data_IF_262182150846
#
_entry.id   IF_262182150846
#
_cell.length_a   1.000
_cell.length_b   1.000
_cell.length_c   1.000
_cell.angle_alpha   90.00
_cell.angle_beta   90.00
_cell.angle_gamma   90.00
#
_symmetry.space_group_name_H-M   'P 1'
#
loop_
_entity.id
_entity.type
_entity.pdbx_description
1 polymer ?
#
# COMPACT_ATOMS: atom_id res chain seq x y z
N UNK A 1 29.51 -32.80 38.50
CA UNK A 1 27.58 -32.42 38.70
C UNK A 1 26.85 -33.30 38.18
N UNK A 2 26.08 -33.77 38.72
CA UNK A 2 25.10 -34.95 38.24
C UNK A 2 24.27 -33.79 37.10
N UNK A 3 23.84 -34.24 36.19
CA UNK A 3 22.84 -33.52 34.97
C UNK A 3 21.61 -34.06 35.73
N UNK A 4 20.72 -33.12 35.74
CA UNK A 4 19.43 -33.43 36.28
C UNK A 4 18.76 -34.70 35.32
N UNK A 5 17.79 -35.43 35.45
CA UNK A 5 17.20 -36.37 34.31
C UNK A 5 16.26 -35.80 33.35
N UNK A 6 15.66 -34.07 33.63
CA UNK A 6 14.83 -33.37 32.32
C UNK A 6 16.25 -32.89 31.55
N UNK A 7 17.44 -32.67 31.73
CA UNK A 7 18.67 -32.24 31.17
C UNK A 7 18.99 -33.39 30.05
N UNK A 8 18.76 -34.51 30.37
CA UNK A 8 19.19 -35.60 29.37
C UNK A 8 17.96 -36.09 28.65
N UNK A 9 16.95 -35.70 29.29
CA UNK A 9 15.97 -36.50 28.31
C UNK A 9 15.71 -35.35 27.20
N UNK A 10 16.44 -33.73 27.43
CA UNK A 10 15.76 -32.58 26.60
C UNK A 10 17.17 -32.75 25.34
N UNK A 11 18.62 -33.29 25.85
CA UNK A 11 19.58 -33.51 25.10
C UNK A 11 19.67 -34.72 24.21
N UNK A 12 18.83 -36.12 24.48
CA UNK A 12 18.76 -36.82 23.56
C UNK A 12 17.63 -36.64 22.78
N UNK A 13 16.53 -35.33 23.01
CA UNK A 13 15.46 -35.38 21.90
C UNK A 13 16.38 -34.48 20.92
N UNK A 14 17.20 -33.90 21.50
CA UNK A 14 17.71 -32.48 20.55
C UNK A 14 18.41 -33.62 19.50
N UNK A 15 19.49 -34.70 20.46
CA UNK A 15 20.64 -35.55 18.89
C UNK A 15 19.29 -36.26 18.33
N UNK A 16 18.46 -36.81 18.90
CA UNK A 16 17.04 -37.50 17.89
C UNK A 16 16.27 -36.73 16.84
N UNK A 17 16.56 -35.32 17.03
CA UNK A 17 15.53 -34.47 15.71
C UNK A 17 16.97 -33.86 15.14
N UNK A 18 17.98 -33.85 14.98
CA UNK A 18 19.34 -33.31 14.47
C UNK A 18 19.60 -34.69 13.34
N UNK A 19 18.98 -36.04 14.10
CA UNK A 19 19.18 -37.07 13.13
C UNK A 19 18.46 -37.19 12.16
N UNK A 20 17.03 -36.85 12.64
CA UNK A 20 16.40 -36.96 11.39
C UNK A 20 16.57 -36.00 10.08
N UNK A 21 17.36 -34.77 9.97
CA UNK A 21 17.78 -34.11 8.60
C UNK A 21 19.31 -35.18 8.14
N UNK A 22 19.84 -35.46 9.05
CA UNK A 22 21.14 -36.00 8.43
C UNK A 22 20.98 -37.25 7.28
N UNK A 23 21.22 -37.00 6.35
CA UNK A 23 20.98 -38.29 5.05
C UNK A 23 21.77 -39.70 5.63
N UNK A 24 22.64 -39.76 6.19
CA UNK A 24 23.31 -40.88 6.55
C UNK A 24 22.43 -41.52 7.42
N UNK A 25 22.05 -40.56 8.61
CA UNK A 25 21.72 -41.65 9.43
C UNK A 25 19.87 -42.39 8.79
N UNK A 26 20.15 -43.59 10.01
CA UNK A 26 18.68 -44.41 9.53
C UNK A 26 17.76 -43.55 9.59
N UNK A 27 17.59 -42.67 10.69
CA UNK A 27 16.24 -41.55 11.30
C UNK A 27 16.26 -40.41 10.33
N UNK A 28 16.80 -40.21 8.85
CA UNK A 28 16.33 -39.69 8.49
C UNK A 28 15.03 -39.44 7.64
N UNK A 29 14.12 -38.14 7.55
CA UNK A 29 12.62 -38.30 7.60
C UNK A 29 12.03 -39.16 8.28
N UNK A 30 12.08 -39.73 9.52
CA UNK A 30 11.54 -40.80 10.05
C UNK A 30 11.78 -42.18 9.49
N UNK A 31 12.86 -42.42 8.70
CA UNK A 31 13.42 -43.44 7.65
C UNK A 31 12.74 -43.62 6.40
N UNK A 32 11.81 -42.83 6.23
CA UNK A 32 11.34 -42.70 4.78
C UNK A 32 12.26 -42.11 3.82
N UNK A 33 13.01 -42.15 2.89
CA UNK A 33 14.23 -41.15 2.10
C UNK A 33 13.58 -40.87 0.89
N UNK A 34 11.85 -41.15 0.43
CA UNK A 34 11.32 -41.22 -0.85
C UNK A 34 11.64 -39.78 -0.80
N UNK A 35 12.22 -39.28 -1.81
CA UNK A 35 11.95 -37.96 -2.37
C UNK A 35 10.73 -37.26 -3.01
N UNK A 36 10.00 -36.39 -2.06
CA UNK A 36 8.89 -35.96 -2.45
C UNK A 36 9.04 -35.04 -3.92
N UNK A 37 8.19 -35.05 -5.11
CA UNK A 37 8.23 -34.74 -6.12
C UNK A 37 8.10 -33.28 -5.89
N UNK A 38 9.19 -32.27 -6.12
CA UNK A 38 9.15 -30.83 -5.74
C UNK A 38 8.15 -30.20 -7.26
N UNK A 39 7.19 -30.37 -7.00
CA UNK A 39 5.68 -29.35 -8.41
C UNK A 39 5.41 -30.61 -9.06
N UNK A 40 3.96 -31.21 -8.25
CA UNK A 40 2.91 -32.17 -8.56
C UNK A 40 1.53 -31.78 -8.17
N UNK A 41 0.81 -31.54 -9.26
CA UNK A 41 -0.36 -30.93 -9.30
C UNK A 41 -1.31 -32.14 -7.96
N UNK A 42 -1.50 -32.82 -7.67
CA UNK A 42 -1.64 -34.00 -6.39
C UNK A 42 -2.05 -33.13 -5.14
N UNK A 43 -3.68 -32.61 -5.70
CA UNK A 43 -4.06 -32.47 -3.74
C UNK A 43 -4.36 -33.86 -3.41
N UNK A 44 -4.42 -33.52 -1.73
CA UNK A 44 -4.61 -35.09 -1.13
C UNK A 44 -6.10 -34.66 -1.20
N UNK A 45 -6.44 -36.09 -1.21
CA UNK A 45 -7.73 -36.81 -1.05
C UNK A 45 -8.87 -36.33 -0.11
N UNK A 46 -8.10 -36.00 0.86
CA UNK A 46 -8.40 -35.41 2.34
C UNK A 46 -8.94 -34.02 2.18
N UNK A 47 -8.12 -33.13 1.47
CA UNK A 47 -8.41 -31.60 1.59
C UNK A 47 -9.87 -31.44 0.85
N UNK A 48 -11.03 -30.64 1.41
CA UNK A 48 -11.64 -30.20 0.91
C UNK A 48 -11.95 -29.22 0.05
N UNK A 49 -11.91 -29.31 -1.12
CA UNK A 49 -12.20 -28.88 -2.49
C UNK A 49 -13.10 -27.64 -2.21
N UNK A 50 -12.21 -26.60 -1.79
CA UNK A 50 -13.05 -25.37 -1.21
C UNK A 50 -13.27 -24.44 -2.04
N UNK A 51 -13.35 -24.98 -3.61
CA UNK A 51 -13.71 -24.36 -4.78
C UNK A 51 -15.07 -25.41 -5.42
N UNK A 52 -16.09 -24.65 -5.44
CA UNK A 52 -17.40 -25.70 -6.57
C UNK A 52 -16.63 -25.22 -7.89
N UNK A 53 -16.51 -26.75 -8.38
CA UNK A 53 -15.73 -27.04 -10.11
C UNK A 53 -16.95 -26.42 -10.53
N UNK A 54 -18.16 -26.76 -10.35
CA UNK A 54 -19.24 -26.09 -11.36
C UNK A 54 -20.04 -24.88 -11.43
N UNK A 55 -18.99 -23.73 -11.08
CA UNK A 55 -19.37 -22.41 -11.07
C UNK A 55 -17.49 -21.61 -11.40
N UNK A 56 -16.92 -22.35 -11.72
CA UNK A 56 -15.49 -21.54 -12.32
C UNK A 56 -15.27 -20.14 -13.18
N UNK A 57 -16.73 -20.21 -13.94
CA UNK A 57 -16.55 -19.53 -15.17
C UNK A 57 -16.86 -17.70 -14.34
N UNK A 58 -18.02 -18.13 -13.20
CA UNK A 58 -18.54 -16.68 -12.69
C UNK A 58 -17.72 -16.49 -11.07
N UNK A 59 -17.09 -17.43 -10.51
CA UNK A 59 -15.76 -17.40 -10.22
C UNK A 59 -15.08 -16.87 -10.44
N UNK A 60 -14.00 -16.44 -11.64
CA UNK A 60 -13.37 -16.00 -12.59
C UNK A 60 -13.73 -14.64 -12.95
N UNK A 61 -14.75 -14.83 -13.47
CA UNK A 61 -15.33 -13.44 -13.93
C UNK A 61 -17.21 -13.25 -13.24
N UNK A 62 -16.96 -12.71 -11.90
CA UNK A 62 -18.42 -12.05 -11.39
C UNK A 62 -19.35 -11.20 -11.84
N UNK A 63 -20.27 -11.72 -12.87
CA UNK A 63 -20.90 -10.82 -13.30
C UNK A 63 -21.44 -9.45 -12.75
N UNK A 64 -21.05 -8.45 -13.11
CA UNK A 64 -20.93 -6.83 -12.67
C UNK A 64 -22.47 -6.51 -12.28
N UNK A 65 -23.21 -6.79 -11.23
CA UNK A 65 -24.70 -6.44 -10.76
C UNK A 65 -24.67 -5.14 -11.02
N UNK A 66 -25.18 -4.07 -11.80
CA UNK A 66 -26.01 -3.10 -11.97
C UNK A 66 -26.84 -2.53 -10.98
N UNK A 67 -26.43 -2.10 -9.82
CA UNK A 67 -26.88 -1.49 -9.01
C UNK A 67 -27.18 0.14 -8.93
N UNK A 68 -27.34 0.35 -10.25
CA UNK A 68 -28.23 1.50 -11.13
C UNK A 68 -26.94 2.91 -11.13
N UNK A 69 -27.34 4.17 -11.73
CA UNK A 69 -26.67 5.17 -11.48
C UNK A 69 -25.88 5.68 -10.76
N UNK A 70 -26.96 5.66 -9.21
CA UNK A 70 -26.68 6.57 -8.05
C UNK A 70 -25.30 5.58 -7.43
N UNK A 71 -25.06 4.62 -7.33
CA UNK A 71 -23.95 2.97 -7.01
C UNK A 71 -22.88 3.98 -7.73
N UNK A 72 -23.09 3.69 -9.38
CA UNK A 72 -21.65 3.97 -10.14
C UNK A 72 -21.51 5.63 -9.77
N UNK A 73 -22.15 6.60 -9.34
CA UNK A 73 -21.81 7.75 -9.07
C UNK A 73 -20.86 7.83 -7.81
N UNK A 74 -21.47 7.02 -7.22
CA UNK A 74 -20.34 7.14 -5.30
C UNK A 74 -19.56 6.02 -5.61
N UNK A 75 -19.34 4.83 -6.56
CA UNK A 75 -18.52 4.62 -6.58
C UNK A 75 -17.29 5.22 -7.22
N UNK A 76 -17.61 6.00 -8.02
CA UNK A 76 -16.51 6.85 -9.38
C UNK A 76 -15.95 8.24 -8.08
N UNK A 77 -16.83 9.00 -7.16
CA UNK A 77 -16.60 9.69 -6.08
C UNK A 77 -15.54 9.19 -5.18
N UNK A 78 -16.00 7.44 -4.95
CA UNK A 78 -14.73 7.08 -4.04
C UNK A 78 -13.41 6.94 -4.35
N UNK A 79 -13.27 6.17 -5.63
CA UNK A 79 -12.17 6.58 -6.44
C UNK A 79 -11.02 7.60 -6.75
N UNK A 80 -12.28 9.15 -7.30
CA UNK A 80 -11.31 9.81 -7.12
C UNK A 80 -11.01 10.43 -5.74
N UNK A 81 -11.56 10.34 -4.98
CA UNK A 81 -11.26 10.54 -3.31
C UNK A 81 -9.98 9.81 -3.17
N UNK A 82 -9.59 8.71 -3.08
CA UNK A 82 -8.66 7.86 -3.09
C UNK A 82 -7.57 8.31 -3.84
N UNK A 83 -7.85 8.62 -5.42
CA UNK A 83 -6.85 9.13 -6.10
C UNK A 83 -6.24 10.58 -5.57
N UNK A 84 -6.57 11.39 -4.92
CA UNK A 84 -6.42 12.40 -4.44
C UNK A 84 -6.15 12.86 -3.35
N UNK A 85 -6.37 11.67 -2.33
CA UNK A 85 -5.35 11.43 -0.67
C UNK A 85 -4.46 10.60 -1.42
N UNK A 86 -4.56 9.96 -2.24
CA UNK A 86 -2.61 9.26 -2.76
C UNK A 86 -1.98 10.19 -3.37
N UNK A 87 -2.83 11.33 -3.79
CA UNK A 87 -2.17 13.10 -4.87
C UNK A 87 -1.27 12.85 -3.75
N UNK A 88 -1.94 14.19 -2.33
CA UNK A 88 -1.52 15.03 -2.03
C UNK A 88 -0.46 13.69 -0.62
N UNK A 89 -0.57 12.68 -0.46
CA UNK A 89 0.48 12.16 0.14
C UNK A 89 1.93 12.42 -0.37
N UNK A 90 2.00 11.68 -1.50
CA UNK A 90 2.78 11.95 -2.76
C UNK A 90 3.69 13.03 -2.35
N UNK A 91 2.81 14.15 -2.73
CA UNK A 91 3.31 15.46 -2.99
C UNK A 91 4.02 16.33 -1.93
N UNK A 92 3.97 15.76 -0.16
CA UNK A 92 4.37 15.54 0.87
C UNK A 92 5.67 15.35 0.61
N UNK A 93 5.65 13.72 0.32
CA UNK A 93 7.04 13.13 0.45
C UNK A 93 8.03 13.51 -0.60
N UNK A 94 7.46 13.95 -1.98
CA UNK A 94 8.39 14.86 -2.84
C UNK A 94 9.04 16.00 -2.31
N UNK A 95 8.33 16.68 -1.75
CA UNK A 95 9.19 18.01 -0.88
C UNK A 95 10.07 17.41 0.42
N UNK A 96 9.83 16.65 0.87
CA UNK A 96 10.68 15.85 2.23
C UNK A 96 11.77 15.34 0.88
N UNK A 97 11.96 14.71 -0.17
CA UNK A 97 13.05 14.24 -0.64
C UNK A 97 13.39 15.63 -1.34
N UNK A 98 13.06 16.67 -1.91
CA UNK A 98 13.63 17.39 -2.29
C UNK A 98 14.66 18.14 -1.09
N UNK A 99 14.16 18.95 -0.48
CA UNK A 99 14.61 19.44 0.71
C UNK A 99 15.69 18.49 0.98
N UNK A 100 16.14 17.03 1.42
CA UNK A 100 16.45 16.15 1.93
C UNK A 100 17.86 15.97 1.05
N UNK A 101 17.73 16.13 -0.67
CA UNK A 101 17.98 16.05 -1.41
C UNK A 101 19.30 17.79 -1.95
N UNK A 102 18.56 18.54 -1.30
CA UNK A 102 18.61 19.74 -2.07
C UNK A 102 19.90 20.06 -0.35
N UNK A 103 19.82 19.57 1.01
CA UNK A 103 20.75 19.47 2.02
C UNK A 103 22.06 18.35 1.83
N UNK A 104 21.93 16.98 0.49
CA UNK A 104 22.78 16.54 0.62
C UNK A 104 24.03 17.29 -0.10
N UNK A 105 22.98 17.70 -1.41
CA UNK A 105 24.13 18.76 -2.01
C UNK A 105 24.86 19.30 -1.57
N UNK A 106 24.18 20.19 -1.10
CA UNK A 106 25.25 21.43 -0.16
C UNK A 106 26.24 20.88 0.95
N UNK A 107 26.18 19.63 1.60
CA UNK A 107 27.58 18.54 2.18
C UNK A 107 28.25 17.83 1.23
N UNK A 108 27.99 18.07 0.07
CA UNK A 108 28.92 17.25 -1.13
C UNK A 108 30.14 17.64 -1.42
N UNK A 109 31.29 17.47 -1.14
CA UNK A 109 32.43 17.62 -1.33
C UNK A 109 33.27 17.52 -2.73
N UNK A 110 32.85 15.95 -3.61
CA UNK A 110 33.03 15.98 -4.64
C UNK A 110 31.98 15.82 -5.91
N UNK A 111 33.02 15.65 -7.16
CA UNK A 111 32.09 16.72 -8.26
C UNK A 111 30.99 15.42 -8.64
N UNK A 112 31.37 13.74 -8.17
CA UNK A 112 30.37 12.59 -8.58
C UNK A 112 29.24 12.91 -8.00
N UNK A 113 29.25 13.14 -6.25
CA UNK A 113 27.96 13.47 -5.36
C UNK A 113 27.27 14.56 -5.66
N UNK A 114 28.31 15.65 -6.28
CA UNK A 114 27.19 16.90 -6.95
C UNK A 114 26.32 16.30 -8.02
N UNK A 115 27.11 16.08 -9.11
CA UNK A 115 26.28 15.09 -10.08
C UNK A 115 25.10 14.58 -9.71
N UNK A 116 25.34 13.79 -8.84
CA UNK A 116 23.99 12.40 -8.41
C UNK A 116 23.07 13.25 -8.16
N UNK A 117 23.66 13.97 -6.57
CA UNK A 117 22.21 14.68 -6.17
C UNK A 117 21.69 15.93 -7.08
N UNK A 118 22.52 16.50 -7.99
CA UNK A 118 21.40 17.15 -8.99
C UNK A 118 20.86 16.43 -9.44
N UNK A 119 21.03 15.46 -10.41
CA UNK A 119 19.78 14.52 -10.85
C UNK A 119 18.99 13.88 -10.47
N UNK A 120 18.94 13.54 -8.76
CA UNK A 120 17.63 12.74 -8.33
C UNK A 120 17.29 14.48 -7.80
N UNK A 121 17.53 15.99 -7.86
CA UNK A 121 16.54 17.23 -7.63
C UNK A 121 16.12 17.11 -8.84
N UNK A 122 16.66 16.66 -9.95
CA UNK A 122 15.56 17.34 -11.60
C UNK A 122 14.65 16.30 -11.14
N UNK A 123 15.13 14.84 -11.35
CA UNK A 123 13.73 14.28 -11.66
C UNK A 123 12.97 14.21 -10.51
N UNK A 124 13.32 14.28 -8.79
CA UNK A 124 12.14 14.97 -7.75
C UNK A 124 11.35 16.04 -8.49
N UNK A 125 11.93 16.85 -9.15
CA UNK A 125 11.34 18.11 -9.55
C UNK A 125 9.76 18.03 -10.79
N UNK A 126 10.05 16.67 -12.02
CA UNK A 126 9.10 16.31 -12.36
C UNK A 126 8.29 15.44 -11.65
N UNK A 127 8.92 14.77 -11.01
CA UNK A 127 8.12 13.99 -10.19
C UNK A 127 7.16 14.67 -9.75
N UNK A 128 7.41 15.81 -9.01
CA UNK A 128 6.59 16.37 -8.51
C UNK A 128 5.28 17.35 -9.31
N UNK A 129 5.99 17.75 -10.37
CA UNK A 129 5.40 18.16 -11.43
C UNK A 129 3.95 17.20 -11.25
N UNK A 130 4.09 16.32 -12.10
CA UNK A 130 3.53 15.74 -12.68
C UNK A 130 2.10 15.26 -11.82
N UNK A 131 2.64 14.86 -10.44
CA UNK A 131 1.69 14.50 -9.24
C UNK A 131 1.15 16.08 -8.85
N UNK A 132 1.24 17.13 -8.78
CA UNK A 132 0.73 18.33 -8.54
C UNK A 132 -0.65 18.19 -10.12
N UNK A 133 -0.38 18.28 -11.15
CA UNK A 133 -1.15 18.15 -12.20
C UNK A 133 -2.12 16.87 -12.07
N UNK A 134 -1.73 15.48 -11.90
CA UNK A 134 -3.05 15.19 -11.15
C UNK A 134 -3.29 15.40 -9.83
N UNK A 135 -3.22 16.19 -9.01
CA UNK A 135 -3.74 16.72 -7.57
C UNK A 135 -5.08 17.53 -8.33
N UNK A 136 -4.62 18.39 -9.46
CA UNK A 136 -5.43 19.42 -9.96
C UNK A 136 -6.43 18.85 -10.78
N UNK A 137 -6.34 18.06 -11.38
CA UNK A 137 -7.29 17.24 -12.55
C UNK A 137 -8.43 16.86 -11.42
N UNK A 138 -7.62 15.77 -10.06
CA UNK A 138 -8.90 15.17 -9.14
C UNK A 138 -9.44 16.33 -8.74
N UNK A 139 -8.75 17.50 -7.90
CA UNK A 139 -9.20 18.87 -7.19
C UNK A 139 -10.46 19.76 -8.27
N UNK A 140 -10.20 19.61 -9.44
CA UNK A 140 -11.12 20.27 -10.49
C UNK A 140 -12.57 19.55 -10.17
N UNK A 141 -12.30 18.23 -10.66
CA UNK A 141 -13.56 16.95 -10.49
C UNK A 141 -14.60 16.97 -9.43
N UNK A 142 -13.65 17.18 -7.95
CA UNK A 142 -14.23 17.70 -6.94
C UNK A 142 -14.86 18.69 -6.40
N UNK A 143 -14.41 19.56 -6.88
CA UNK A 143 -15.52 20.96 -6.60
C UNK A 143 -16.16 21.47 -7.56
N UNK A 144 -16.47 20.39 -9.05
CA UNK A 144 -17.63 20.41 -9.75
C UNK A 144 -18.80 20.01 -9.10
N UNK A 145 -18.94 19.00 -8.16
CA UNK A 145 -19.06 18.15 -7.54
C UNK A 145 -20.68 18.41 -6.00
N UNK A 146 -21.59 19.52 -6.36
CA UNK A 146 -22.57 20.04 -5.29
C UNK A 146 -21.43 19.35 -3.72
N UNK A 147 -22.06 18.16 -3.93
CA UNK A 147 -21.64 17.29 -2.74
C UNK A 147 -20.24 17.81 -1.52
N UNK A 148 -19.44 18.16 -2.70
CA UNK A 148 -17.99 18.57 -2.15
C UNK A 148 -17.45 19.80 -2.07
N UNK A 149 -17.86 20.27 -2.91
CA UNK A 149 -17.23 22.10 -3.67
C UNK A 149 -16.89 22.70 -2.66
N UNK A 150 -18.12 23.25 -1.41
CA UNK A 150 -17.60 23.68 0.05
C UNK A 150 -16.35 23.18 0.32
N UNK A 151 -16.82 21.85 0.94
CA UNK A 151 -16.20 21.26 1.95
C UNK A 151 -14.16 21.06 1.43
N UNK A 152 -14.31 21.28 0.65
CA UNK A 152 -12.91 20.88 -0.18
C UNK A 152 -12.14 22.15 -0.81
N UNK A 153 -12.86 23.54 -0.62
CA UNK A 153 -12.21 24.69 -1.05
C UNK A 153 -10.47 24.86 -0.49
N UNK A 154 -10.09 24.09 0.27
CA UNK A 154 -8.54 24.53 1.09
C UNK A 154 -7.76 23.48 0.16
N UNK A 155 -8.08 22.85 -0.65
CA UNK A 155 -7.51 22.61 -1.89
C UNK A 155 -7.10 23.25 -2.84
N UNK A 156 -7.56 24.22 -3.18
CA UNK A 156 -7.10 25.43 -4.09
C UNK A 156 -5.59 25.91 -3.22
N UNK A 157 -5.97 26.44 -1.83
CA UNK A 157 -4.86 26.95 -1.36
C UNK A 157 -3.70 25.94 -1.42
N UNK A 158 -3.73 24.62 -1.06
CA UNK A 158 -2.70 23.22 -1.08
C UNK A 158 -1.97 23.26 -2.75
N UNK A 159 -2.97 23.26 -3.70
CA UNK A 159 -2.24 23.67 -4.86
C UNK A 159 -1.81 24.41 -5.10
N UNK A 160 -1.95 26.10 -4.63
CA UNK A 160 -0.93 27.26 -4.69
C UNK A 160 0.51 26.98 -3.42
N UNK A 161 0.16 26.13 -2.27
CA UNK A 161 1.44 26.09 -1.64
C UNK A 161 2.13 24.90 -2.80
N UNK A 162 1.66 24.00 -2.96
CA UNK A 162 2.41 22.92 -3.88
C UNK A 162 3.51 22.65 -4.92
N UNK A 163 3.18 24.28 -5.31
CA UNK A 163 4.27 24.97 -6.27
C UNK A 163 5.16 25.56 -5.88
N UNK A 164 5.15 25.99 -4.42
CA UNK A 164 5.96 26.57 -4.03
C UNK A 164 7.74 25.57 -3.24
N UNK A 165 8.77 26.38 -3.62
CA UNK A 165 10.07 25.80 -3.01
C UNK A 165 10.24 25.70 -1.56
N UNK A 166 10.12 24.82 -0.94
CA UNK A 166 10.14 24.86 0.65
C UNK A 166 11.88 24.99 0.78
N UNK A 167 12.66 25.68 1.61
CA UNK A 167 13.88 26.19 1.93
C UNK A 167 13.75 25.49 3.87
N UNK A 168 13.09 25.24 4.08
CA UNK A 168 13.22 24.79 6.05
C UNK A 168 12.58 23.89 5.87
N UNK A 169 12.94 23.21 7.11
CA UNK A 169 11.63 22.16 7.65
C UNK A 169 10.22 22.68 8.32
N UNK A 170 10.61 23.78 9.03
CA UNK A 170 9.08 24.50 9.69
C UNK A 170 8.10 24.81 8.57
N UNK A 171 8.47 25.80 7.46
CA UNK A 171 7.78 25.45 6.17
C UNK A 171 6.99 24.41 5.73
N UNK A 172 7.98 23.71 5.55
CA UNK A 172 7.47 21.85 4.80
C UNK A 172 6.44 21.29 5.94
N UNK A 173 6.61 21.27 7.66
CA UNK A 173 5.96 21.06 8.74
C UNK A 173 4.41 21.62 8.66
N UNK A 174 4.62 23.11 8.48
CA UNK A 174 3.45 23.37 7.99
C UNK A 174 2.84 23.10 6.71
N UNK A 175 2.96 22.87 5.95
CA UNK A 175 2.49 22.35 4.48
C UNK A 175 1.98 21.05 4.89
N UNK A 176 2.83 20.58 5.25
CA UNK A 176 2.36 19.14 5.82
C UNK A 176 1.10 18.72 6.84
N UNK A 177 1.11 19.64 7.19
CA UNK A 177 -0.42 20.05 8.31
C UNK A 177 -0.90 20.09 7.84
N UNK A 178 -1.32 20.92 6.41
CA UNK A 178 -2.50 21.04 5.83
C UNK A 178 -2.85 20.03 5.19
N UNK A 179 -2.04 19.13 4.20
CA UNK A 179 -1.83 17.71 3.85
C UNK A 179 -2.51 16.69 4.59
N UNK A 180 -2.41 16.90 5.82
CA UNK A 180 -2.63 15.79 6.75
C UNK A 180 -4.13 16.00 7.16
N UNK A 181 -4.68 17.16 7.24
CA UNK A 181 -5.53 17.91 7.78
C UNK A 181 -7.03 17.42 6.30
N UNK A 182 -6.24 17.77 5.04
CA UNK A 182 -7.37 17.31 3.99
C UNK A 182 -7.13 16.02 3.72
N UNK A 183 -6.21 15.39 3.95
CA UNK A 183 -6.32 13.45 4.01
C UNK A 183 -6.88 13.15 5.09
N UNK A 184 -7.18 13.48 6.13
CA UNK A 184 -8.11 13.13 7.42
C UNK A 184 -9.27 13.30 6.71
N UNK A 185 -9.87 14.74 6.19
CA UNK A 185 -11.41 14.71 5.88
C UNK A 185 -11.71 13.73 4.85
N UNK A 186 -11.09 13.74 3.70
CA UNK A 186 -10.81 12.68 2.79
C UNK A 186 -11.75 11.32 3.57
N UNK A 187 -10.46 11.03 4.09
CA UNK A 187 -11.02 9.42 4.59
C UNK A 187 -12.24 9.42 5.61
N UNK A 188 -12.76 10.26 6.24
CA UNK A 188 -13.76 10.76 6.93
C UNK A 188 -14.91 10.26 5.56
N UNK A 189 -14.86 11.05 4.83
CA UNK A 189 -15.89 11.39 3.82
C UNK A 189 -15.75 9.42 2.62
N UNK A 190 -14.91 9.35 2.65
CA UNK A 190 -14.48 7.97 1.67
C UNK A 190 -15.22 6.90 2.85
N UNK A 191 -15.17 6.94 4.13
CA UNK A 191 -15.87 6.17 5.34
C UNK A 191 -17.10 5.79 4.84
N UNK A 192 -18.40 7.07 4.77
CA UNK A 192 -19.35 7.66 4.73
C UNK A 192 -19.65 7.41 3.36
N UNK A 193 -18.96 7.22 2.44
CA UNK A 193 -18.77 6.71 0.81
C UNK A 193 -19.20 5.35 0.85
N UNK A 194 -18.41 5.03 1.24
CA UNK A 194 -18.20 3.09 1.63
C UNK A 194 -19.91 2.58 2.46
N UNK A 195 -19.98 3.05 2.99
CA UNK A 195 -21.53 3.02 3.70
C UNK A 195 -22.92 3.18 3.09
N UNK A 196 -22.90 4.74 2.45
CA UNK A 196 -23.69 4.72 1.13
C UNK A 196 -24.18 3.78 -0.25
N UNK A 197 -22.75 2.98 -0.36
CA UNK A 197 -22.40 1.97 -1.29
C UNK A 197 -23.46 0.86 -0.99
N UNK A 198 -23.16 0.75 0.77
CA UNK A 198 -23.28 -0.45 1.51
C UNK A 198 -24.75 -0.40 1.46
N UNK A 199 -25.48 0.43 1.93
CA UNK A 199 -26.98 0.46 1.70
C UNK A 199 -27.41 0.21 0.53
N UNK A 200 -26.92 1.05 -0.41
CA UNK A 200 -27.42 0.96 -1.97
C UNK A 200 -27.68 -0.82 -2.54
N UNK A 201 -26.72 -1.28 -2.07
CA UNK A 201 -26.44 -3.03 -2.21
C UNK A 201 -27.66 -3.65 -1.40
N UNK A 202 -27.42 -3.33 -0.51
CA UNK A 202 -28.49 -4.18 1.03
C UNK A 202 -30.09 -3.77 0.32
N UNK A 203 -30.31 -2.94 -0.20
CA UNK A 203 -31.63 -2.60 -0.87
C UNK A 203 -32.23 -2.83 -1.67
N UNK A 204 -30.93 -3.54 -3.03
CA UNK A 204 -31.80 -4.01 -4.42
C UNK A 204 -31.17 -5.58 -4.34
N UNK A 205 -30.68 -6.13 -3.05
CA UNK A 205 -30.08 -7.50 -2.89
C UNK A 205 -31.82 -7.76 -2.28
#
# INVERSE_FOLDING_TARGET
MDQSDFQKDLIESEEAFIEQFDRNSANFHHGNPTAVPVGGQRVPESMPTMYPEQDLQNYFNPQEQDFGPEYKQLMQYKEVLDLLKKSLNKISAHHEALLRNQDNLKKSENQVQIQKFQGLIDSEKANLKNTIQQLEGHTQYILQQERFKNKYNDLLQILSLAYKSYNSKEELFEFGTLIKNMTSLIFKDNQKLTEDIKLIKKQKK
#
